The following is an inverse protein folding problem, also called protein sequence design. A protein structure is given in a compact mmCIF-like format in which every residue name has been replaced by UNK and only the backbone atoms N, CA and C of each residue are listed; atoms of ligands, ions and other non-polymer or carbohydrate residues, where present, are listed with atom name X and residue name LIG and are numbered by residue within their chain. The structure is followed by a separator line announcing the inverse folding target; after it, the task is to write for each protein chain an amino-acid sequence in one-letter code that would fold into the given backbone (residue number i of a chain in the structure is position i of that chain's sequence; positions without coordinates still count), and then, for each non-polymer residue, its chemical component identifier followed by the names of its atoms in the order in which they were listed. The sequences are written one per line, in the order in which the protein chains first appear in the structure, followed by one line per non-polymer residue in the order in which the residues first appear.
data_IF_192873979455
#
_entry.id   IF_192873979455
#
_cell.length_a   1.000
_cell.length_b   1.000
_cell.length_c   1.000
_cell.angle_alpha   90.00
_cell.angle_beta   90.00
_cell.angle_gamma   90.00
#
_symmetry.space_group_name_H-M   'P 1'
#
loop_
_entity.id
_entity.type
_entity.pdbx_description
1 polymer ?
#
# COMPACT_ATOMS: atom_id res chain seq x y z
N UNK A 1 7.30 -55.38 35.30
CA UNK A 1 8.61 -55.20 35.01
C UNK A 1 8.16 -54.38 33.25
N UNK A 2 7.17 -55.14 32.75
CA UNK A 2 7.06 -54.45 31.57
C UNK A 2 6.42 -53.48 31.41
N UNK A 3 5.15 -52.83 32.08
CA UNK A 3 4.55 -51.84 32.00
C UNK A 3 5.25 -50.40 32.92
N UNK A 4 6.01 -51.11 33.97
CA UNK A 4 7.30 -49.90 34.35
C UNK A 4 8.16 -49.09 33.66
N UNK A 5 8.48 -50.12 32.26
CA UNK A 5 9.57 -50.10 31.42
C UNK A 5 8.80 -49.02 30.45
N UNK A 6 7.56 -49.55 30.14
CA UNK A 6 6.44 -48.37 29.36
C UNK A 6 6.31 -47.11 29.64
N UNK A 7 6.39 -47.15 31.20
CA UNK A 7 5.92 -45.56 31.73
C UNK A 7 7.12 -45.11 31.78
N UNK A 8 8.12 -45.66 32.17
CA UNK A 8 9.73 -44.69 32.24
C UNK A 8 10.25 -44.73 30.67
N UNK A 9 10.14 -45.03 29.78
CA UNK A 9 9.94 -44.49 28.44
C UNK A 9 9.03 -43.53 27.81
N UNK A 10 7.78 -43.66 28.14
CA UNK A 10 6.72 -42.27 28.04
C UNK A 10 7.31 -41.28 28.66
N UNK A 11 7.96 -41.01 30.04
CA UNK A 11 8.31 -40.02 30.56
C UNK A 11 9.46 -39.53 30.18
N UNK A 12 10.28 -40.52 30.14
CA UNK A 12 11.71 -39.50 28.98
C UNK A 12 11.17 -38.69 27.04
N UNK A 13 10.18 -39.86 26.76
CA UNK A 13 9.77 -38.94 25.80
C UNK A 13 8.72 -37.72 26.00
N UNK A 14 8.51 -37.75 27.06
CA UNK A 14 7.61 -36.72 27.49
C UNK A 14 8.49 -35.50 27.65
N UNK A 15 9.38 -36.04 28.75
CA UNK A 15 10.73 -35.08 29.13
C UNK A 15 11.71 -34.36 27.69
N UNK A 16 11.85 -35.39 26.37
CA UNK A 16 12.52 -35.24 25.31
C UNK A 16 11.85 -34.04 24.56
N UNK A 17 10.16 -34.22 24.42
CA UNK A 17 8.95 -33.49 23.74
C UNK A 17 9.10 -32.25 24.35
N UNK A 18 8.98 -31.84 25.61
CA UNK A 18 9.04 -30.84 26.59
C UNK A 18 10.33 -29.77 26.00
N UNK A 19 11.05 -30.76 25.83
CA UNK A 19 12.52 -29.48 25.81
C UNK A 19 12.74 -29.59 24.39
N UNK A 20 12.35 -30.25 23.00
CA UNK A 20 12.29 -29.53 21.76
C UNK A 20 11.65 -28.24 21.80
N UNK A 21 10.41 -28.52 22.19
CA UNK A 21 9.47 -27.61 22.04
C UNK A 21 9.79 -26.71 22.63
N UNK A 22 9.83 -26.57 23.77
CA UNK A 22 10.95 -25.20 24.43
C UNK A 22 11.74 -24.60 23.75
N UNK A 23 12.35 -25.20 22.81
CA UNK A 23 13.43 -24.46 21.86
C UNK A 23 12.94 -23.90 20.29
N UNK A 24 11.86 -24.92 19.90
CA UNK A 24 11.45 -24.32 19.27
C UNK A 24 11.00 -23.29 19.46
N UNK A 25 9.98 -22.83 19.99
CA UNK A 25 9.41 -21.73 20.77
C UNK A 25 10.18 -20.87 20.71
N UNK A 26 11.39 -21.10 21.48
CA UNK A 26 12.52 -19.95 21.50
C UNK A 26 13.37 -19.51 19.61
N UNK A 27 13.18 -20.40 19.36
CA UNK A 27 13.56 -20.32 17.50
C UNK A 27 11.94 -19.41 16.60
N UNK A 28 11.31 -20.12 16.89
CA UNK A 28 9.90 -19.40 16.20
C UNK A 28 9.86 -17.71 16.50
N UNK A 29 10.02 -17.55 17.85
CA UNK A 29 9.44 -16.24 18.30
C UNK A 29 11.04 -15.39 18.12
N UNK A 30 12.23 -15.61 17.58
CA UNK A 30 13.29 -14.85 17.35
C UNK A 30 12.85 -13.95 16.33
N UNK A 31 13.30 -12.38 16.84
CA UNK A 31 12.78 -11.24 15.88
C UNK A 31 13.04 -11.38 14.65
N UNK A 32 14.19 -11.83 14.05
CA UNK A 32 14.82 -11.99 12.86
C UNK A 32 14.17 -13.23 12.00
N UNK A 33 13.70 -14.23 12.76
CA UNK A 33 12.80 -15.53 11.99
C UNK A 33 11.70 -14.45 11.53
N UNK A 34 10.97 -14.11 12.84
CA UNK A 34 9.53 -13.38 12.92
C UNK A 34 9.70 -12.37 11.82
N UNK A 35 10.30 -11.85 11.64
CA UNK A 35 10.72 -10.81 10.43
C UNK A 35 10.19 -11.30 9.10
N UNK A 36 11.05 -12.08 8.99
CA UNK A 36 11.61 -12.94 7.67
C UNK A 36 10.54 -13.91 7.14
N UNK A 37 9.53 -14.59 8.10
CA UNK A 37 8.76 -15.20 8.02
C UNK A 37 7.53 -14.06 7.89
N UNK A 38 7.61 -13.37 8.41
CA UNK A 38 6.35 -12.11 7.95
C UNK A 38 5.94 -11.90 7.00
N UNK A 39 7.58 -10.98 5.83
CA UNK A 39 7.76 -11.01 5.19
C UNK A 39 7.19 -11.77 3.86
N UNK A 40 7.79 -12.76 3.85
CA UNK A 40 7.23 -14.00 3.38
C UNK A 40 6.17 -15.09 3.20
N UNK A 41 5.26 -14.86 4.56
CA UNK A 41 4.22 -15.43 4.64
C UNK A 41 3.01 -14.27 4.20
N UNK A 42 3.54 -12.80 4.26
CA UNK A 42 2.54 -12.00 3.70
C UNK A 42 2.47 -11.88 1.79
N UNK A 43 3.82 -12.14 1.58
CA UNK A 43 4.10 -12.25 -0.44
C UNK A 43 3.56 -13.56 -0.49
N UNK A 44 3.70 -14.96 -0.12
CA UNK A 44 2.71 -15.92 -0.24
C UNK A 44 1.51 -16.32 0.25
N UNK A 45 1.17 -14.99 0.92
CA UNK A 45 -0.54 -15.01 1.17
C UNK A 45 -1.04 -14.36 -0.24
N UNK A 46 -0.29 -12.98 -0.59
CA UNK A 46 -0.90 -12.55 -2.20
C UNK A 46 -1.02 -13.78 -3.11
N UNK A 47 -0.08 -14.56 -3.28
CA UNK A 47 0.04 -15.58 -4.42
C UNK A 47 -0.90 -16.55 -4.41
N UNK A 48 -1.24 -16.75 -3.03
CA UNK A 48 -1.84 -17.83 -3.04
C UNK A 48 -3.36 -17.38 -3.21
N UNK A 49 -3.78 -16.17 -2.83
CA UNK A 49 -5.16 -15.54 -3.25
C UNK A 49 -5.99 -15.60 -4.28
N UNK A 50 -4.59 -14.92 -5.19
CA UNK A 50 -4.99 -14.45 -6.29
C UNK A 50 -3.68 -15.25 -7.80
N UNK A 51 -4.22 -16.74 -7.14
CA UNK A 51 -3.34 -17.71 -7.88
C UNK A 51 -4.12 -17.77 -9.23
N UNK A 52 -3.71 -17.40 -10.48
CA UNK A 52 -4.15 -17.83 -11.71
C UNK A 52 -4.74 -16.39 -12.84
N UNK A 53 -4.84 -15.03 -12.00
CA UNK A 53 -5.16 -13.71 -12.45
C UNK A 53 -4.12 -13.58 -13.39
N UNK A 54 -4.48 -13.88 -14.25
CA UNK A 54 -3.40 -12.95 -15.67
C UNK A 54 -3.27 -12.00 -16.15
N UNK A 55 -4.15 -10.91 -15.53
CA UNK A 55 -4.29 -9.69 -15.35
C UNK A 55 -3.24 -8.81 -15.12
N UNK A 56 -2.48 -9.46 -13.59
CA UNK A 56 -1.86 -8.96 -12.72
C UNK A 56 -0.59 -9.65 -12.67
N UNK A 57 0.75 -8.64 -12.33
CA UNK A 57 2.44 -9.35 -12.18
C UNK A 57 2.56 -8.74 -10.75
N UNK A 58 3.00 -9.35 -10.42
CA UNK A 58 3.65 -9.12 -8.90
C UNK A 58 5.36 -8.97 -8.77
N UNK A 59 5.99 -8.00 -9.03
CA UNK A 59 7.33 -8.41 -9.21
C UNK A 59 8.36 -8.03 -8.00
N UNK A 60 8.91 -8.22 -7.66
CA UNK A 60 9.39 -8.53 -6.18
C UNK A 60 11.17 -7.99 -6.18
N UNK A 61 11.41 -7.22 -5.26
CA UNK A 61 12.64 -6.49 -5.32
C UNK A 61 13.27 -6.38 -4.41
N UNK A 62 14.21 -7.60 -3.56
CA UNK A 62 14.64 -7.47 -2.37
C UNK A 62 15.63 -6.65 -2.31
N UNK A 63 15.31 -5.75 -1.11
CA UNK A 63 16.19 -4.54 -1.24
C UNK A 63 16.03 -4.18 0.66
N UNK A 64 17.35 -4.14 1.34
CA UNK A 64 17.26 -3.94 2.60
C UNK A 64 17.00 -2.32 2.59
N UNK A 65 16.10 -1.97 3.59
CA UNK A 65 15.71 -0.46 4.19
C UNK A 65 17.45 0.66 4.34
N UNK A 66 18.28 -0.69 4.76
CA UNK A 66 19.77 0.50 5.03
C UNK A 66 20.59 0.26 3.30
N UNK A 67 20.34 -0.54 2.54
CA UNK A 67 20.89 -0.82 1.49
C UNK A 67 20.13 0.36 0.38
N UNK A 68 19.20 0.73 0.84
CA UNK A 68 18.05 1.49 0.12
C UNK A 68 18.33 3.30 0.61
N UNK A 69 18.67 3.28 1.92
CA UNK A 69 19.28 4.65 2.38
C UNK A 69 21.14 4.96 1.83
N UNK A 70 21.42 4.11 1.46
CA UNK A 70 23.24 4.05 0.93
C UNK A 70 22.88 4.11 -0.42
N UNK A 71 22.03 3.59 -1.27
CA UNK A 71 21.93 4.53 -2.36
C UNK A 71 21.42 5.40 -2.89
N UNK A 72 20.36 6.16 -2.33
CA UNK A 72 20.62 7.24 -2.33
C UNK A 72 21.34 8.52 -1.61
N UNK A 73 22.22 8.02 -0.64
CA UNK A 73 23.45 8.72 -0.29
C UNK A 73 24.24 8.29 -0.66
N UNK A 74 24.74 7.73 -2.11
CA UNK A 74 26.04 7.65 -2.71
C UNK A 74 25.55 8.43 -3.86
N UNK A 75 24.00 8.36 -4.70
CA UNK A 75 23.78 9.11 -5.47
C UNK A 75 23.83 11.05 -5.46
N UNK A 76 24.35 11.83 -6.57
CA UNK A 76 24.04 12.95 -6.78
C UNK A 76 22.50 13.23 -6.81
N UNK A 77 21.74 12.55 -7.62
CA UNK A 77 20.76 13.12 -8.43
C UNK A 77 19.73 11.70 -7.95
N UNK A 78 18.51 12.26 -7.91
CA UNK A 78 17.23 10.73 -7.39
C UNK A 78 17.65 9.77 -8.78
N UNK A 79 17.11 10.57 -9.92
CA UNK A 79 17.55 9.85 -10.97
C UNK A 79 18.78 8.83 -11.35
N UNK A 80 19.96 8.75 -10.95
CA UNK A 80 20.46 8.08 -11.01
C UNK A 80 20.58 6.54 -10.02
N UNK A 81 19.54 6.76 -9.35
CA UNK A 81 19.69 5.76 -8.02
C UNK A 81 19.21 4.30 -8.85
N UNK A 82 19.48 3.26 -7.82
CA UNK A 82 19.41 1.79 -8.27
C UNK A 82 17.68 1.67 -8.79
N UNK A 83 17.21 1.98 -7.77
CA UNK A 83 15.76 2.04 -7.57
C UNK A 83 14.70 3.05 -8.87
N UNK A 84 15.40 3.63 -8.86
CA UNK A 84 15.12 4.21 -10.24
C UNK A 84 15.10 3.90 -11.46
N UNK A 85 16.14 3.42 -11.92
CA UNK A 85 16.42 2.77 -12.85
C UNK A 85 15.29 1.78 -12.89
N UNK A 86 15.29 1.16 -12.02
CA UNK A 86 14.17 -0.41 -12.15
C UNK A 86 13.05 -0.13 -12.43
N UNK A 87 12.53 1.30 -11.71
CA UNK A 87 11.19 1.59 -11.87
C UNK A 87 10.86 2.27 -13.35
N UNK A 88 11.66 2.94 -13.21
CA UNK A 88 11.63 4.12 -14.53
C UNK A 88 12.34 3.90 -16.13
N UNK A 89 13.38 3.20 -15.48
CA UNK A 89 14.05 2.94 -17.02
C UNK A 89 13.90 1.66 -17.67
N UNK A 90 13.60 0.70 -16.61
CA UNK A 90 13.73 -0.82 -16.85
C UNK A 90 12.17 -0.89 -17.54
N UNK A 91 10.87 -0.33 -16.83
CA UNK A 91 9.83 -0.78 -17.31
C UNK A 91 8.95 0.52 -18.15
N UNK A 92 8.55 1.73 -16.84
CA UNK A 92 7.67 2.95 -17.38
C UNK A 92 8.39 3.67 -18.81
N UNK A 93 9.59 3.96 -18.97
CA UNK A 93 9.95 4.11 -20.27
C UNK A 93 10.79 3.56 -21.35
N UNK A 94 10.72 1.77 -21.07
CA UNK A 94 11.55 1.17 -21.55
C UNK A 94 10.46 0.81 -22.71
N UNK A 95 10.33 0.79 -24.18
CA UNK A 95 9.78 0.08 -25.01
C UNK A 95 9.51 -1.11 -25.14
N UNK A 96 7.62 -1.57 -24.85
CA UNK A 96 7.70 -2.77 -24.07
C UNK A 96 7.60 -3.40 -23.31
N UNK A 97 7.94 -2.01 -22.35
CA UNK A 97 8.51 -2.33 -20.66
C UNK A 97 6.70 -1.96 -20.57
N UNK A 98 6.54 -2.82 -19.21
CA UNK A 98 5.07 -2.45 -18.28
C UNK A 98 5.25 -1.41 -16.83
N UNK A 99 4.41 -0.68 -16.79
CA UNK A 99 4.52 0.62 -15.66
C UNK A 99 4.24 0.09 -14.52
N UNK A 100 4.65 -0.14 -13.51
CA UNK A 100 4.20 -0.56 -12.31
C UNK A 100 3.02 0.37 -11.44
N UNK A 101 1.80 0.05 -11.38
CA UNK A 101 0.95 0.24 -10.98
C UNK A 101 1.25 0.99 -9.67
N UNK A 102 1.72 0.65 -8.51
CA UNK A 102 1.42 0.59 -7.14
C UNK A 102 2.96 -0.20 -6.36
N UNK A 103 3.63 0.94 -5.96
CA UNK A 103 4.91 0.43 -4.75
C UNK A 103 4.48 0.17 -3.61
N UNK A 104 4.69 -0.81 -2.91
CA UNK A 104 4.83 -1.41 -2.30
C UNK A 104 6.10 -1.49 -1.07
N UNK A 105 6.20 -0.98 -0.06
CA UNK A 105 7.42 -1.05 0.82
C UNK A 105 7.54 -2.06 1.68
N UNK A 106 7.93 -3.13 2.21
CA UNK A 106 7.87 -3.87 3.62
C UNK A 106 8.75 -3.08 4.49
N UNK A 107 8.69 -1.79 5.04
CA UNK A 107 9.19 -1.18 5.70
C UNK A 107 8.46 -0.62 6.71
N UNK A 108 9.09 -0.69 8.01
CA UNK A 108 8.73 0.42 9.16
C UNK A 108 9.72 1.57 9.10
N UNK A 109 9.05 2.58 8.84
CA UNK A 109 9.95 4.17 9.08
C UNK A 109 9.70 4.46 10.35
N UNK A 110 10.92 5.82 10.65
CA UNK A 110 10.74 6.14 12.19
C UNK A 110 10.37 7.29 11.35
N UNK A 111 10.80 8.31 12.72
CA UNK A 111 10.75 9.45 13.22
C UNK A 111 12.59 10.27 12.59
N UNK A 112 13.79 9.44 12.46
CA UNK A 112 14.36 9.34 12.09
C UNK A 112 14.87 10.23 10.88
N UNK A 113 15.99 10.88 10.59
CA UNK A 113 15.92 12.01 9.74
C UNK A 113 16.94 11.34 8.76
N UNK A 114 17.69 10.18 8.29
CA UNK A 114 17.80 9.28 7.60
C UNK A 114 16.13 8.89 6.65
N UNK A 115 15.03 7.97 7.49
CA UNK A 115 14.26 7.59 7.07
C UNK A 115 13.05 8.81 6.08
N UNK A 116 13.40 10.20 6.69
CA UNK A 116 12.45 11.05 6.17
C UNK A 116 12.91 11.78 4.89
N UNK A 117 14.20 11.80 4.75
CA UNK A 117 15.51 11.94 3.51
C UNK A 117 14.86 10.73 2.46
N UNK A 118 14.88 9.58 2.75
CA UNK A 118 14.43 7.95 2.16
C UNK A 118 12.93 8.57 1.71
N UNK A 119 11.91 8.41 2.22
CA UNK A 119 10.61 8.95 2.03
C UNK A 119 10.54 10.14 1.15
N UNK A 120 11.06 11.30 0.89
CA UNK A 120 11.70 12.28 0.02
C UNK A 120 11.94 12.14 -0.80
N UNK A 121 12.88 10.94 -1.06
CA UNK A 121 12.93 10.87 -2.37
C UNK A 121 12.32 9.85 -3.05
N UNK A 122 11.63 8.53 -2.46
CA UNK A 122 10.83 7.50 -2.70
C UNK A 122 9.62 8.57 -2.79
N UNK A 123 8.96 9.67 -2.83
CA UNK A 123 8.10 10.38 -3.25
C UNK A 123 8.34 10.77 -4.21
N UNK A 124 9.62 11.62 -4.50
CA UNK A 124 10.07 12.35 -6.23
C UNK A 124 9.68 10.47 -6.94
N UNK A 125 10.71 9.58 -6.59
CA UNK A 125 10.66 8.65 -7.79
C UNK A 125 9.09 8.50 -8.11
N UNK A 126 8.17 8.26 -6.81
CA UNK A 126 6.53 7.26 -7.19
C UNK A 126 6.25 9.03 -8.13
N UNK A 127 6.21 10.20 -7.93
CA UNK A 127 5.27 11.10 -8.63
C UNK A 127 6.03 10.61 -9.97
N UNK A 128 7.04 10.33 -10.65
CA UNK A 128 7.52 10.41 -12.01
C UNK A 128 7.29 9.56 -12.50
N UNK A 129 7.43 8.31 -12.01
CA UNK A 129 6.58 7.00 -12.20
C UNK A 129 5.59 6.91 -12.30
N UNK A 130 4.47 7.63 -12.17
CA UNK A 130 3.14 7.74 -11.73
C UNK A 130 3.08 5.86 -10.97
N UNK A 131 3.38 5.98 -9.95
CA UNK A 131 3.33 4.69 -9.09
C UNK A 131 3.35 5.25 -7.97
N UNK A 132 1.85 5.11 -7.07
CA UNK A 132 1.94 5.33 -5.28
C UNK A 132 3.00 4.66 -4.67
N UNK A 133 3.26 4.92 -3.67
CA UNK A 133 4.32 4.24 -2.46
C UNK A 133 3.90 4.12 -1.13
N UNK A 134 3.80 2.74 -1.05
CA UNK A 134 3.06 3.07 0.27
C UNK A 134 3.62 1.97 1.28
N UNK A 135 3.87 2.54 2.73
CA UNK A 135 4.47 1.50 3.66
C UNK A 135 3.80 1.70 4.77
N UNK A 136 4.72 0.74 5.79
CA UNK A 136 4.18 1.03 7.31
C UNK A 136 5.17 1.84 7.91
N UNK A 137 4.76 2.55 8.98
CA UNK A 137 5.05 3.19 10.21
C UNK A 137 5.46 3.08 11.67
N UNK A 138 6.32 3.24 11.49
CA UNK A 138 6.82 2.66 13.54
C UNK A 138 5.96 3.15 13.87
N UNK A 139 5.72 3.17 15.44
CA UNK A 139 5.01 4.21 16.73
C UNK A 139 6.14 5.03 16.86
N UNK A 140 7.29 5.30 16.96
CA UNK A 140 7.85 5.94 16.89
C UNK A 140 7.81 7.20 15.98
N UNK A 141 7.63 7.09 14.87
CA UNK A 141 7.63 7.78 13.70
C UNK A 141 6.11 9.00 14.34
N UNK A 142 4.94 8.05 15.22
CA UNK A 142 4.28 8.99 15.65
C UNK A 142 4.57 9.50 17.44
N UNK A 143 6.23 9.21 17.25
CA UNK A 143 6.55 9.62 18.89
C UNK A 143 5.85 9.28 20.11
N UNK A 144 5.33 7.45 19.94
CA UNK A 144 4.54 7.06 20.50
C UNK A 144 6.07 6.14 20.97
N UNK A 145 5.28 5.03 22.06
CA UNK A 145 6.65 3.45 22.23
C UNK A 145 5.37 2.92 21.87
N UNK A 146 4.39 2.76 22.01
CA UNK A 146 3.25 1.40 21.31
C UNK A 146 2.02 2.01 20.69
N UNK A 147 1.59 1.44 19.58
CA UNK A 147 0.26 1.79 18.93
C UNK A 147 -1.23 1.91 20.04
N UNK A 148 -0.30 1.25 21.16
CA UNK A 148 -2.13 1.11 22.05
C UNK A 148 -2.21 2.73 22.87
N UNK A 149 -1.27 3.15 22.65
CA UNK A 149 -0.91 4.82 23.51
C UNK A 149 -2.10 5.81 22.26
N UNK A 150 -2.15 5.45 21.38
CA UNK A 150 -3.28 5.81 20.33
C UNK A 150 -4.70 6.05 20.91
N UNK A 151 -5.30 5.24 21.85
CA UNK A 151 -6.58 5.09 22.81
C UNK A 151 -6.42 6.41 23.37
N UNK A 152 -5.66 6.64 24.47
CA UNK A 152 -5.59 7.93 25.24
C UNK A 152 -4.87 9.22 24.84
N UNK A 153 -4.14 9.31 23.46
CA UNK A 153 -3.70 10.19 23.43
C UNK A 153 -4.62 11.61 22.68
N UNK A 154 -5.05 12.67 23.39
CA UNK A 154 -5.47 14.15 22.61
C UNK A 154 -5.26 14.37 21.25
N UNK A 155 -6.08 14.67 20.36
CA UNK A 155 -5.79 15.01 19.33
C UNK A 155 -5.08 16.99 19.02
N UNK A 156 -4.99 17.70 20.14
CA UNK A 156 -3.95 18.66 20.36
C UNK A 156 -2.25 18.50 20.28
N UNK A 157 -2.38 17.36 21.17
CA UNK A 157 -0.77 16.52 21.18
C UNK A 157 -0.42 15.81 19.55
N UNK A 158 -1.73 14.97 18.85
CA UNK A 158 -1.40 14.72 17.42
C UNK A 158 -0.85 15.89 16.26
N UNK A 159 -1.32 17.39 16.60
CA UNK A 159 -0.64 18.13 15.90
C UNK A 159 0.92 18.76 16.59
N UNK A 160 0.81 18.25 17.52
CA UNK A 160 2.75 18.87 18.15
C UNK A 160 3.77 17.53 17.43
N UNK A 161 3.67 16.63 16.78
CA UNK A 161 4.26 15.97 16.18
C UNK A 161 4.72 16.62 14.98
N UNK A 162 3.82 17.33 14.37
CA UNK A 162 4.23 18.71 13.50
C UNK A 162 5.35 19.73 13.50
N UNK A 163 6.31 19.71 15.08
CA UNK A 163 7.26 20.83 15.09
C UNK A 163 8.37 20.14 14.66
N UNK A 164 8.88 18.86 14.50
CA UNK A 164 9.93 18.19 13.37
C UNK A 164 9.66 19.24 11.99
N UNK A 165 10.89 20.37 11.57
CA UNK A 165 10.80 20.72 10.66
C UNK A 165 11.36 19.84 9.73
N UNK A 166 11.40 18.95 9.39
CA UNK A 166 11.26 17.79 8.54
C UNK A 166 10.05 17.11 8.05
N UNK A 167 9.35 16.66 8.99
CA UNK A 167 7.81 16.31 8.74
C UNK A 167 7.04 16.99 8.20
N UNK A 168 7.58 18.76 8.27
CA UNK A 168 6.80 19.54 7.85
C UNK A 168 7.19 19.56 6.35
N UNK A 169 8.34 19.93 6.26
CA UNK A 169 9.14 19.99 5.07
C UNK A 169 8.83 18.55 3.74
N UNK A 170 8.50 17.47 4.26
CA UNK A 170 7.47 16.70 4.08
C UNK A 170 6.60 16.40 3.70
N UNK A 171 5.50 17.04 4.42
CA UNK A 171 4.17 17.36 4.15
C UNK A 171 4.06 18.30 3.15
N UNK A 172 4.74 19.38 3.30
CA UNK A 172 4.64 20.21 2.52
C UNK A 172 5.45 20.05 1.18
N UNK A 173 6.09 19.26 0.72
CA UNK A 173 6.29 18.86 -0.75
C UNK A 173 5.21 18.11 -1.39
N UNK A 174 4.75 18.74 -2.61
CA UNK A 174 3.97 18.44 -3.43
C UNK A 174 4.01 16.51 -3.59
N UNK A 175 5.26 16.17 -3.71
CA UNK A 175 5.54 15.12 -4.48
C UNK A 175 4.97 13.81 -3.11
N UNK A 176 4.76 14.62 -2.02
CA UNK A 176 3.90 13.62 -1.09
C UNK A 176 2.69 13.19 -0.94
N UNK A 177 2.13 13.66 -2.31
CA UNK A 177 0.62 13.18 -2.63
C UNK A 177 0.76 11.37 -3.12
N UNK A 178 1.97 11.09 -3.66
CA UNK A 178 2.21 9.95 -3.91
C UNK A 178 2.70 9.07 -2.77
N UNK A 179 2.65 9.52 -1.30
CA UNK A 179 3.15 8.49 -0.09
C UNK A 179 2.17 8.18 0.47
N UNK A 180 2.04 6.93 1.10
CA UNK A 180 1.19 6.83 1.78
C UNK A 180 1.37 5.80 2.93
N UNK A 181 0.99 6.05 4.17
CA UNK A 181 1.21 5.13 5.48
C UNK A 181 0.16 4.58 6.23
N UNK A 182 0.67 3.24 6.57
CA UNK A 182 -0.75 2.51 7.06
C UNK A 182 0.15 2.28 8.05
N UNK A 183 -1.10 1.70 8.91
CA UNK A 183 -0.72 1.27 10.88
C UNK A 183 -2.39 0.13 10.65
N UNK A 184 -1.85 -0.32 12.11
CA UNK A 184 -0.85 -0.95 12.29
C UNK A 184 -0.90 -2.29 11.74
N UNK A 185 -0.09 -3.21 12.55
CA UNK A 185 0.13 -4.23 12.51
C UNK A 185 -0.72 -5.61 12.21
N UNK A 186 -1.15 -6.24 11.56
CA UNK A 186 -1.48 -7.69 11.12
C UNK A 186 -1.48 -8.96 11.43
N UNK A 187 -2.29 -9.73 12.24
CA UNK A 187 -1.79 -10.89 11.69
C UNK A 187 -1.53 -11.68 10.79
N UNK A 188 -0.29 -12.57 10.78
CA UNK A 188 -0.32 -12.99 9.21
C UNK A 188 -0.40 -14.69 9.69
N UNK A 189 -0.48 -15.45 10.92
CA UNK A 189 -0.17 -16.37 11.41
C UNK A 189 -1.07 -16.49 12.56
N UNK A 190 -1.73 -18.25 12.88
CA UNK A 190 -2.40 -18.44 14.08
C UNK A 190 -1.14 -18.83 15.03
N UNK A 191 -1.03 -18.90 15.81
CA UNK A 191 -0.56 -19.95 16.91
C UNK A 191 -0.97 -21.55 16.27
N UNK A 192 0.47 -21.99 16.19
CA UNK A 192 0.09 -23.69 15.92
C UNK A 192 -0.73 -24.28 17.06
N UNK A 193 -1.51 -24.81 16.65
CA UNK A 193 -2.09 -25.32 18.11
C UNK A 193 -1.60 -26.74 18.40
N UNK A 194 -1.73 -27.11 19.51
CA UNK A 194 -1.63 -28.58 20.23
C UNK A 194 -2.62 -29.54 19.64
N UNK A 195 -2.31 -29.66 18.21
CA UNK A 195 -3.36 -30.85 17.93
C UNK A 195 -2.93 -32.82 18.84
N UNK A 196 -3.82 -33.61 18.54
CA UNK A 196 -3.61 -34.61 19.52
C UNK A 196 -2.11 -35.40 18.93
N UNK A 197 -1.55 -35.51 17.27
CA UNK A 197 -0.78 -35.99 17.16
C UNK A 197 0.56 -34.81 16.70
N UNK A 198 0.28 -33.55 17.39
CA UNK A 198 1.40 -32.99 16.65
C UNK A 198 2.31 -32.77 18.29
N UNK A 199 4.00 -33.15 17.86
CA UNK A 199 5.06 -33.09 18.77
C UNK A 199 5.41 -31.50 19.24
N UNK A 200 4.79 -30.44 18.80
CA UNK A 200 4.76 -29.25 19.08
C UNK A 200 3.57 -28.16 19.31
N UNK A 201 4.38 -27.42 20.63
CA UNK A 201 3.44 -26.75 21.25
C UNK A 201 3.54 -25.32 20.92
N UNK A 202 2.80 -24.12 20.44
CA UNK A 202 3.08 -22.65 20.36
C UNK A 202 2.78 -22.35 21.49
N UNK A 203 3.56 -21.93 22.58
CA UNK A 203 3.38 -21.16 23.53
C UNK A 203 3.27 -19.57 23.29
N UNK A 204 2.54 -18.82 23.59
CA UNK A 204 1.78 -17.50 23.67
C UNK A 204 2.09 -16.84 25.16
N UNK A 205 3.00 -16.36 25.04
CA UNK A 205 3.13 -15.60 26.48
C UNK A 205 2.77 -14.12 26.13
N UNK A 206 3.47 -13.65 25.51
CA UNK A 206 3.28 -12.02 25.17
C UNK A 206 2.36 -11.79 23.93
N UNK A 207 2.27 -10.70 23.46
CA UNK A 207 1.48 -9.68 22.30
C UNK A 207 2.54 -9.76 21.54
N UNK A 208 3.77 -9.91 21.50
CA UNK A 208 4.71 -9.76 20.55
C UNK A 208 5.19 -11.35 20.12
N UNK A 209 4.79 -12.08 21.02
CA UNK A 209 5.14 -13.64 20.16
C UNK A 209 4.15 -13.94 18.72
N UNK A 210 3.03 -13.18 18.31
CA UNK A 210 2.28 -13.32 17.54
C UNK A 210 3.09 -13.12 16.24
N UNK A 211 2.62 -14.08 15.14
CA UNK A 211 3.70 -13.44 13.46
C UNK A 211 2.57 -11.98 13.23
N UNK A 212 3.28 -10.63 13.21
CA UNK A 212 2.37 -9.70 13.30
C UNK A 212 3.25 -9.32 12.03
N UNK A 213 2.28 -9.14 11.09
CA UNK A 213 3.11 -8.73 9.47
C UNK A 213 2.59 -7.11 8.97
N UNK A 214 2.71 -6.53 7.95
CA UNK A 214 3.14 -5.58 7.47
C UNK A 214 1.70 -5.47 6.69
N UNK A 215 0.79 -4.67 7.17
CA UNK A 215 -0.52 -4.32 6.83
C UNK A 215 -0.94 -3.77 5.50
N UNK A 216 0.61 -3.54 4.27
CA UNK A 216 0.78 -3.59 2.94
C UNK A 216 0.14 -4.65 2.29
N UNK A 217 0.58 -6.00 3.01
CA UNK A 217 -0.01 -7.10 2.22
C UNK A 217 -1.51 -7.51 2.23
N UNK A 218 -2.17 -6.69 3.53
CA UNK A 218 -3.66 -7.03 3.41
C UNK A 218 -4.27 -6.06 2.55
N UNK A 219 -3.77 -4.51 2.34
CA UNK A 219 -4.14 -3.83 1.19
C UNK A 219 -3.47 -4.48 -0.18
N UNK A 220 -2.95 -4.74 -0.54
CA UNK A 220 -2.03 -5.03 -1.96
C UNK A 220 -3.44 -6.44 -2.10
N UNK A 221 -4.08 -7.27 -1.78
CA UNK A 221 -5.19 -8.10 -1.68
C UNK A 221 -6.47 -7.05 -1.87
N UNK A 222 -6.59 -6.52 -1.13
CA UNK A 222 -7.67 -5.40 -1.64
C UNK A 222 -7.71 -4.95 -2.82
N UNK A 223 -6.54 -4.20 -3.26
CA UNK A 223 -6.44 -3.60 -4.29
C UNK A 223 -6.11 -4.98 -5.53
N UNK A 224 -5.99 -5.78 -5.78
CA UNK A 224 -5.72 -6.91 -6.90
C UNK A 224 -6.83 -6.93 -7.06
N UNK A 225 -8.00 -7.41 -5.62
CA UNK A 225 -9.29 -8.16 -5.95
C UNK A 225 -10.23 -7.17 -6.86
N UNK A 226 -10.40 -5.44 -6.16
CA UNK A 226 -10.60 -4.27 -6.82
C UNK A 226 -10.30 -4.22 -8.19
N UNK A 227 -9.22 -4.53 -8.33
CA UNK A 227 -8.82 -4.40 -10.03
C UNK A 227 -9.40 -5.84 -11.19
N UNK A 228 -9.43 -6.47 -10.24
CA UNK A 228 -10.10 -7.95 -10.87
C UNK A 228 -11.31 -7.80 -11.27
N UNK A 229 -12.38 -7.12 -10.44
CA UNK A 229 -13.50 -7.21 -10.63
C UNK A 229 -13.75 -5.57 -11.30
N UNK A 230 -13.18 -4.52 -11.46
CA UNK A 230 -13.87 -3.49 -11.81
C UNK A 230 -13.08 -2.81 -12.94
N UNK A 231 -11.89 -3.49 -13.32
CA UNK A 231 -10.63 -3.05 -13.76
C UNK A 231 -10.16 -1.52 -13.71
N UNK A 232 -10.37 -1.14 -12.27
CA UNK A 232 -10.16 0.30 -11.81
C UNK A 232 -9.97 0.15 -10.06
N UNK A 233 -9.39 0.70 -9.63
CA UNK A 233 -9.46 0.82 -8.01
C UNK A 233 -10.60 1.52 -7.26
N UNK A 234 -11.72 2.09 -7.58
CA UNK A 234 -12.75 2.23 -7.04
C UNK A 234 -13.90 1.23 -6.65
N UNK A 235 -14.65 1.46 -5.33
CA UNK A 235 -15.19 0.41 -4.24
C UNK A 235 -16.81 1.01 -4.57
N UNK A 236 -17.60 0.60 -4.72
CA UNK A 236 -19.03 0.76 -4.46
C UNK A 236 -19.26 1.24 -2.84
N UNK A 237 -18.36 1.53 -2.26
CA UNK A 237 -18.74 2.25 -0.91
C UNK A 237 -17.40 3.37 -0.86
N UNK A 238 -17.66 4.64 -1.38
CA UNK A 238 -16.67 5.36 -2.13
C UNK A 238 -15.75 5.50 -0.79
N UNK A 239 -15.76 5.38 0.50
CA UNK A 239 -14.88 6.08 1.37
C UNK A 239 -14.35 4.50 2.17
N UNK A 240 -14.43 3.60 2.04
CA UNK A 240 -13.93 2.35 2.31
C UNK A 240 -13.82 1.41 1.26
N UNK A 241 -12.57 0.69 1.55
CA UNK A 241 -12.30 -0.35 0.84
C UNK A 241 -11.90 -1.71 1.91
N UNK A 242 -12.60 -2.62 1.88
CA UNK A 242 -13.05 -4.12 2.78
C UNK A 242 -12.90 -5.22 1.99
N UNK A 243 -11.70 -6.07 2.80
CA UNK A 243 -11.50 -7.36 3.00
C UNK A 243 -12.12 -8.59 3.72
N UNK A 244 -13.32 -9.35 3.24
CA UNK A 244 -13.52 -10.68 3.78
C UNK A 244 -12.36 -11.62 4.60
N UNK A 245 -12.69 -11.84 6.05
CA UNK A 245 -11.36 -12.20 6.55
C UNK A 245 -11.50 -13.42 6.18
N UNK A 246 -12.70 -14.26 5.75
CA UNK A 246 -12.90 -15.65 5.71
C UNK A 246 -11.90 -16.47 4.80
N UNK A 247 -11.36 -15.60 3.86
CA UNK A 247 -10.89 -16.11 2.25
C UNK A 247 -9.10 -16.02 3.00
N UNK A 248 -8.64 -15.11 3.64
CA UNK A 248 -7.13 -14.54 4.12
C UNK A 248 -6.49 -15.00 5.28
N UNK A 249 -7.69 -15.06 6.46
CA UNK A 249 -7.51 -15.70 7.51
C UNK A 249 -7.96 -17.00 7.97
N UNK A 250 -7.45 -17.68 8.21
CA UNK A 250 -7.73 -18.95 9.11
C UNK A 250 -7.95 -18.10 10.65
N UNK A 251 -8.90 -17.84 11.17
CA UNK A 251 -9.12 -17.40 12.48
C UNK A 251 -9.02 -18.47 13.47
N UNK A 252 -8.32 -18.48 14.52
CA UNK A 252 -7.95 -19.11 15.27
C UNK A 252 -9.27 -18.78 16.13
N UNK A 253 -10.34 -19.62 16.46
CA UNK A 253 -11.04 -19.74 17.54
C UNK A 253 -10.23 -19.89 18.36
N UNK A 254 -10.21 -18.95 19.73
CA UNK A 254 -9.45 -19.16 21.12
C UNK A 254 -10.95 -18.92 22.19
N UNK A 255 -11.33 -20.07 22.76
CA UNK A 255 -12.12 -20.29 23.59
C UNK A 255 -13.43 -19.18 23.65
N UNK A 256 -13.63 -19.59 22.44
CA UNK A 256 -15.57 -19.27 22.00
C UNK A 256 -15.08 -18.07 21.70
N UNK A 257 -13.87 -16.90 21.79
CA UNK A 257 -13.68 -15.45 21.21
C UNK A 257 -12.82 -15.43 19.98
N UNK A 258 -13.72 -15.03 19.05
CA UNK A 258 -12.89 -14.10 18.24
C UNK A 258 -11.89 -13.39 18.15
N UNK A 259 -10.18 -13.47 17.94
CA UNK A 259 -9.26 -13.14 18.18
C UNK A 259 -9.24 -11.55 17.23
N UNK A 260 -9.04 -10.92 17.33
CA UNK A 260 -8.60 -9.01 16.64
C UNK A 260 -7.57 -9.63 15.85
N UNK A 261 -7.86 -9.28 14.34
CA UNK A 261 -6.70 -9.81 13.54
C UNK A 261 -5.49 -8.28 13.55
N UNK A 262 -5.95 -7.53 14.40
CA UNK A 262 -5.04 -6.29 14.02
C UNK A 262 -4.46 -5.67 15.69
N UNK A 263 -3.18 -4.94 15.32
CA UNK A 263 -2.69 -5.10 17.08
C UNK A 263 -3.59 -4.34 17.87
N UNK A 264 -4.21 -3.32 17.07
CA UNK A 264 -4.75 -2.09 17.53
C UNK A 264 -6.44 -1.91 17.17
N UNK A 265 -7.80 -1.56 17.83
CA UNK A 265 -8.78 -0.97 16.92
C UNK A 265 -8.93 0.16 17.33
N UNK A 266 -9.75 1.32 16.50
CA UNK A 266 -9.79 2.47 17.07
C UNK A 266 -10.90 3.17 16.96
N UNK A 267 -11.37 4.03 17.73
CA UNK A 267 -12.72 4.77 17.54
C UNK A 267 -13.05 5.24 16.34
N UNK A 268 -14.26 5.57 15.63
CA UNK A 268 -13.93 5.92 14.56
C UNK A 268 -13.80 7.85 14.25
N UNK A 269 -13.68 8.44 15.24
CA UNK A 269 -13.75 9.87 15.27
C UNK A 269 -12.20 9.56 15.78
N UNK A 270 -11.42 8.84 16.27
CA UNK A 270 -9.72 8.52 16.05
C UNK A 270 -9.12 8.07 14.75
N UNK A 271 -10.16 7.46 14.28
CA UNK A 271 -9.68 7.04 12.62
C UNK A 271 -9.38 8.34 11.55
N UNK A 272 -11.00 9.38 12.01
CA UNK A 272 -11.30 10.44 10.76
C UNK A 272 -10.23 11.26 11.42
N UNK A 273 -9.61 11.24 12.93
CA UNK A 273 -8.57 12.18 12.86
C UNK A 273 -7.09 11.81 12.54
N UNK A 274 -6.65 10.62 12.58
CA UNK A 274 -5.82 10.04 12.02
C UNK A 274 -5.62 10.20 10.29
N UNK A 275 -6.81 9.97 9.83
CA UNK A 275 -7.03 10.59 8.37
C UNK A 275 -6.90 11.74 7.85
N UNK A 276 -7.49 12.65 8.70
CA UNK A 276 -7.14 14.01 8.31
C UNK A 276 -5.41 14.43 8.70
N UNK A 277 -4.60 13.48 9.14
CA UNK A 277 -2.87 13.76 9.69
C UNK A 277 -2.49 12.79 8.37
N UNK A 278 -2.87 12.47 7.33
CA UNK A 278 -2.38 11.79 6.26
C UNK A 278 -1.97 10.09 6.50
N UNK A 279 -2.48 9.37 8.04
CA UNK A 279 -2.36 8.32 8.46
C UNK A 279 -3.68 7.42 7.83
N UNK A 280 -3.25 6.29 6.91
CA UNK A 280 -4.48 5.37 7.16
C UNK A 280 -4.43 4.26 8.21
N UNK A 281 -5.47 3.82 8.77
CA UNK A 281 -5.79 2.69 9.62
C UNK A 281 -6.58 1.31 8.84
N UNK A 282 -5.99 0.45 9.06
CA UNK A 282 -6.55 -0.82 9.46
C UNK A 282 -7.47 -1.40 10.63
N UNK A 283 -8.90 -1.18 9.98
CA UNK A 283 -9.89 -1.26 11.11
C UNK A 283 -10.45 -2.29 10.95
N UNK A 284 -11.14 -3.53 12.17
CA UNK A 284 -11.65 -4.30 11.70
C UNK A 284 -13.22 -4.29 12.37
N UNK A 285 -14.29 -4.68 11.81
CA UNK A 285 -15.42 -4.68 11.78
C UNK A 285 -15.96 -5.38 13.26
N UNK A 286 -16.65 -4.65 13.60
CA UNK A 286 -17.38 -5.46 15.44
C UNK A 286 -17.37 -6.64 15.33
N UNK A 287 -18.31 -7.80 14.14
CA UNK A 287 -18.34 -8.55 13.62
C UNK A 287 -17.13 -9.96 13.24
N UNK A 288 -16.24 -8.86 13.48
CA UNK A 288 -14.77 -9.12 12.69
C UNK A 288 -14.67 -10.30 11.78
N UNK A 289 -15.19 -10.04 10.93
CA UNK A 289 -15.85 -10.52 9.93
C UNK A 289 -15.27 -9.93 8.55
N UNK A 290 -14.74 -8.77 8.70
CA UNK A 290 -13.88 -8.08 7.38
C UNK A 290 -12.96 -6.61 8.09
N UNK A 291 -12.14 -6.82 7.31
CA UNK A 291 -10.84 -5.73 7.79
C UNK A 291 -11.41 -5.11 6.72
N UNK A 292 -10.84 -3.17 6.94
CA UNK A 292 -10.90 -2.29 6.27
C UNK A 292 -10.01 -0.60 6.76
N UNK A 293 -10.00 -0.43 5.05
CA UNK A 293 -8.88 0.88 5.33
C UNK A 293 -10.48 1.76 4.74
N UNK A 294 -10.72 2.71 5.95
CA UNK A 294 -11.36 4.21 5.62
C UNK A 294 -10.52 4.90 4.87
N UNK A 295 -10.91 5.68 3.80
CA UNK A 295 -10.34 6.58 3.14
C UNK A 295 -8.82 6.80 2.88
N UNK A 296 -8.30 5.97 2.09
CA UNK A 296 -6.25 6.56 2.37
C UNK A 296 -5.54 7.34 1.80
N UNK A 297 -5.30 8.52 2.72
CA UNK A 297 -4.99 9.82 2.43
C UNK A 297 -3.56 9.48 1.97
N UNK A 298 -3.19 11.09 1.21
CA UNK A 298 -1.78 10.63 1.07
C UNK A 298 -0.98 11.91 2.30
N UNK A 299 0.29 11.74 2.46
CA UNK A 299 1.03 12.21 3.46
C UNK A 299 0.92 14.02 3.38
N UNK A 300 0.37 14.17 1.97
CA UNK A 300 0.39 16.16 1.65
C UNK A 300 -0.71 16.66 2.34
N UNK A 301 -0.18 18.05 3.13
CA UNK A 301 -0.78 18.70 3.87
C UNK A 301 -1.65 19.29 3.27
N UNK A 302 -2.05 20.11 2.10
CA UNK A 302 -2.47 21.06 1.40
C UNK A 302 -3.97 20.50 1.41
N UNK A 303 -4.21 19.13 0.63
CA UNK A 303 -5.10 18.82 0.35
C UNK A 303 -4.98 17.12 0.34
N UNK A 304 -5.86 16.35 0.97
CA UNK A 304 -6.02 14.88 1.20
C UNK A 304 -5.81 14.30 -0.45
N UNK A 305 -4.95 13.79 -1.07
CA UNK A 305 -5.32 13.39 -1.90
C UNK A 305 -5.96 11.05 -1.91
N UNK A 306 -6.93 10.98 -1.85
CA UNK A 306 -6.67 9.16 -1.62
C UNK A 306 -6.21 8.68 -2.81
N UNK A 307 -5.73 6.88 -2.26
CA UNK A 307 -5.26 6.20 -3.09
C UNK A 307 -5.99 5.84 -4.04
N UNK A 308 -6.96 5.27 -3.98
CA UNK A 308 -7.64 4.80 -5.07
C UNK A 308 -7.48 5.61 -5.89
N UNK A 309 -8.20 7.39 -5.92
CA UNK A 309 -8.04 7.87 -6.79
C UNK A 309 -6.41 8.43 -7.49
N UNK A 310 -5.70 8.60 -6.84
CA UNK A 310 -4.47 8.67 -7.76
C UNK A 310 -4.22 6.84 -8.41
N UNK A 311 -4.41 6.15 -7.70
CA UNK A 311 -4.30 5.24 -8.66
C UNK A 311 -4.78 5.26 -9.94
N UNK A 312 -5.90 5.68 -9.92
CA UNK A 312 -6.86 6.07 -11.59
C UNK A 312 -6.14 6.94 -12.28
N UNK A 313 -5.83 7.79 -11.47
CA UNK A 313 -5.26 8.97 -12.17
C UNK A 313 -3.80 8.45 -12.68
N UNK A 314 -2.88 7.57 -12.24
CA UNK A 314 -1.98 7.03 -12.38
C UNK A 314 -2.12 6.09 -13.53
N UNK A 315 -3.07 5.22 -13.47
CA UNK A 315 -3.57 4.36 -14.60
C UNK A 315 -3.73 5.13 -16.05
N UNK A 316 -4.33 6.39 -15.85
CA UNK A 316 -4.83 7.04 -17.10
C UNK A 316 -3.11 7.52 -17.51
N UNK A 317 -2.37 7.89 -16.92
CA UNK A 317 -0.89 8.60 -17.26
C UNK A 317 -0.40 7.28 -17.77
N UNK A 318 -0.17 6.00 -17.27
CA UNK A 318 0.51 5.21 -17.85
C UNK A 318 -0.34 4.34 -19.34
N UNK A 319 -1.51 4.99 -19.51
CA UNK A 319 -1.67 4.39 -20.62
C UNK A 319 -2.08 5.14 -21.78
N UNK A 320 -1.99 6.59 -21.51
CA UNK A 320 -1.41 8.00 -22.48
C UNK A 320 0.15 7.52 -22.74
N UNK A 321 1.26 7.57 -21.61
CA UNK A 321 2.01 6.92 -22.13
C UNK A 321 2.49 6.19 -23.37
N UNK A 322 1.87 4.80 -23.27
CA UNK A 322 2.01 3.85 -23.88
C UNK A 322 1.24 4.16 -25.13
N UNK A 323 -0.08 4.55 -25.35
CA UNK A 323 -0.87 5.42 -26.54
C UNK A 323 0.37 6.52 -27.35
N UNK A 324 0.89 7.05 -26.75
CA UNK A 324 1.33 8.40 -27.04
C UNK A 324 2.74 7.85 -27.60
N UNK A 325 3.77 6.65 -27.03
CA UNK A 325 4.91 6.34 -27.79
C UNK A 325 4.57 5.47 -29.13
N UNK A 326 3.56 4.76 -29.55
CA UNK A 326 3.36 3.86 -30.20
C UNK A 326 2.55 5.06 -31.44
N UNK A 327 2.13 6.09 -31.16
CA UNK A 327 1.75 7.19 -32.15
C UNK A 327 2.98 8.28 -32.41
N UNK A 328 3.81 8.18 -32.07
CA UNK A 328 4.80 9.26 -32.14
C UNK A 328 5.25 8.97 -33.97
N UNK A 329 5.03 9.99 -34.31
CA UNK A 329 5.16 10.48 -35.64
C UNK A 329 3.67 10.63 -36.74
N UNK A 330 3.00 9.79 -35.79
CA UNK A 330 1.47 10.13 -36.66
C UNK A 330 0.86 11.50 -36.92
N UNK A 331 0.68 12.41 -35.70
CA UNK A 331 0.15 13.47 -35.35
C UNK A 331 1.05 14.88 -36.34
N UNK A 332 0.02 15.25 -37.26
CA UNK A 332 0.87 16.99 -37.87
C UNK A 332 1.08 17.56 -37.05
N UNK A 333 -0.40 17.78 -36.05
CA UNK A 333 -1.14 18.94 -35.29
C UNK A 333 -1.00 18.83 -33.98
N UNK A 334 -1.06 19.57 -33.50
CA UNK A 334 -1.20 19.74 -31.71
C UNK A 334 -2.80 19.00 -31.99
N UNK A 335 -3.96 19.80 -32.42
CA UNK A 335 -5.20 19.81 -32.38
C UNK A 335 -5.57 18.31 -32.59
N UNK A 336 -4.94 18.02 -33.82
CA UNK A 336 -5.21 16.30 -34.10
C UNK A 336 -5.05 15.51 -32.79
N UNK A 337 -4.12 15.76 -32.12
CA UNK A 337 -3.81 14.82 -31.06
C UNK A 337 -4.58 15.47 -29.94
N UNK A 338 -4.75 16.35 -29.71
CA UNK A 338 -5.46 16.90 -28.65
C UNK A 338 -6.92 15.75 -28.76
N UNK A 339 -7.66 16.13 -30.00
CA UNK A 339 -9.19 15.69 -30.04
C UNK A 339 -8.92 13.69 -30.44
N UNK A 340 -7.70 13.45 -30.79
CA UNK A 340 -7.81 11.71 -30.54
C UNK A 340 -7.80 11.07 -28.74
N UNK A 341 -7.07 12.05 -28.42
CA UNK A 341 -6.62 11.90 -26.47
C UNK A 341 -8.11 12.11 -25.76
N UNK A 342 -8.72 12.98 -26.61
CA UNK A 342 -10.30 14.28 -25.71
C UNK A 342 -10.90 12.60 -25.97
N UNK A 343 -11.36 12.19 -27.37
CA UNK A 343 -11.78 10.98 -27.44
C UNK A 343 -11.86 10.00 -27.13
N UNK A 344 -10.48 9.40 -26.85
CA UNK A 344 -9.94 8.23 -26.03
C UNK A 344 -10.37 8.53 -24.31
N UNK A 345 -10.13 9.99 -23.94
CA UNK A 345 -10.17 9.74 -22.49
C UNK A 345 -12.12 10.39 -22.13
N UNK A 346 -12.94 10.45 -23.34
CA UNK A 346 -14.12 10.79 -23.03
C UNK A 346 -14.92 9.04 -22.60
N UNK A 347 -14.25 7.79 -22.78
CA UNK A 347 -14.43 6.51 -22.93
C UNK A 347 -14.44 6.74 -21.53
N UNK A 348 -14.13 6.59 -20.78
CA UNK A 348 -13.96 6.20 -18.95
C UNK A 348 -14.82 8.12 -18.50
N UNK A 349 -14.96 8.78 -18.85
CA UNK A 349 -15.70 10.28 -18.39
C UNK A 349 -17.58 9.80 -18.36
N UNK A 350 -17.83 9.22 -17.19
CA UNK A 350 -19.63 9.47 -17.05
C UNK A 350 -20.22 10.60 -17.58
N UNK A 351 -20.77 10.30 -18.71
CA UNK A 351 -21.87 11.27 -19.49
C UNK A 351 -23.26 11.68 -18.85
N UNK A 352 -23.56 10.97 -18.06
CA UNK A 352 -24.93 11.31 -17.20
C UNK A 352 -24.80 12.20 -15.97
N UNK A 353 -25.76 12.84 -14.83
CA UNK A 353 -25.42 13.40 -13.83
C UNK A 353 -25.71 12.72 -12.61
N UNK A 354 -27.08 11.63 -13.09
CA UNK A 354 -27.20 10.65 -12.13
C UNK A 354 -26.71 9.09 -12.60
N UNK A 355 -25.52 8.60 -11.97
CA UNK A 355 -24.76 7.19 -11.93
C UNK A 355 -25.25 6.17 -11.14
N UNK A 356 -25.74 5.31 -10.98
CA UNK A 356 -25.62 4.23 -10.12
C UNK A 356 -24.04 3.75 -10.14
N UNK A 357 -24.05 2.81 -8.73
CA UNK A 357 -22.70 2.74 -8.16
C UNK A 357 -22.04 2.01 -9.36
N UNK A 358 -22.60 0.74 -9.93
CA UNK A 358 -21.72 0.41 -10.80
C UNK A 358 -21.40 1.24 -12.15
N UNK A 359 -22.04 1.83 -12.58
CA UNK A 359 -21.68 2.82 -13.72
C UNK A 359 -20.57 3.83 -13.62
N UNK A 360 -20.30 4.31 -11.69
CA UNK A 360 -19.18 4.57 -11.57
C UNK A 360 -18.22 3.51 -11.19
N UNK A 361 -17.82 2.60 -11.48
CA UNK A 361 -17.08 1.73 -11.02
C UNK A 361 -16.36 1.51 -12.21
N UNK A 362 -17.25 1.64 -13.78
CA UNK A 362 -16.97 1.41 -15.12
C UNK A 362 -16.15 2.44 -15.37
N UNK A 363 -16.75 3.89 -15.11
CA UNK A 363 -15.83 5.35 -15.62
C UNK A 363 -15.51 6.35 -15.05
N UNK A 364 -14.42 5.97 -14.16
CA UNK A 364 -14.02 6.47 -12.88
C UNK A 364 -13.85 8.27 -13.28
N UNK A 365 -14.04 8.98 -13.90
CA UNK A 365 -13.85 10.05 -14.24
C UNK A 365 -15.00 10.94 -14.80
N UNK A 366 -15.33 12.22 -13.93
CA UNK A 366 -16.93 13.05 -13.77
C UNK A 366 -16.29 13.60 -15.18
N UNK A 367 -15.27 14.62 -15.14
CA UNK A 367 -14.62 15.33 -16.32
C UNK A 367 -13.60 15.05 -16.56
N UNK A 368 -12.69 15.22 -17.91
CA UNK A 368 -12.07 15.52 -18.40
C UNK A 368 -11.53 15.80 -19.19
N UNK A 369 -10.44 16.77 -19.73
CA UNK A 369 -10.04 18.03 -20.63
C UNK A 369 -8.56 17.60 -20.33
N UNK A 370 -7.80 17.65 -22.18
CA UNK A 370 -6.70 17.73 -22.19
C UNK A 370 -6.55 18.85 -22.82
N UNK A 371 -5.64 19.32 -23.10
CA UNK A 371 -5.04 20.65 -24.04
C UNK A 371 -3.11 20.30 -23.93
N UNK A 372 -3.39 20.28 -25.65
CA UNK A 372 -2.08 20.19 -26.18
C UNK A 372 -1.36 21.28 -26.88
N UNK A 373 -0.03 21.65 -26.95
CA UNK A 373 0.49 23.03 -27.29
C UNK A 373 2.10 22.47 -27.85
N UNK A 374 2.51 23.55 -28.66
CA UNK A 374 3.50 22.91 -29.34
C UNK A 374 4.81 23.61 -28.27
N UNK A 375 6.11 22.73 -28.26
CA UNK A 375 7.23 22.93 -26.92
C UNK A 375 7.32 24.51 -27.12
N UNK A 376 7.69 25.11 -26.80
CA UNK A 376 8.20 26.40 -26.77
C UNK A 376 10.12 26.02 -27.11
N UNK A 377 10.08 26.55 -28.75
CA UNK A 377 12.01 26.39 -28.94
C UNK A 377 12.03 25.38 -29.79
N UNK A 378 11.04 24.47 -29.69
CA UNK A 378 10.98 22.78 -29.99
C UNK A 378 9.75 22.11 -31.21
N UNK A 379 10.02 22.54 -32.71
CA UNK A 379 8.82 21.91 -33.60
C UNK A 379 8.70 20.32 -33.43
N UNK A 380 9.30 19.38 -33.17
CA UNK A 380 9.28 18.13 -32.61
C UNK A 380 9.02 17.97 -31.84
N UNK A 381 8.22 18.55 -30.92
CA UNK A 381 7.79 18.30 -29.41
C UNK A 381 5.87 19.25 -29.22
N UNK A 382 5.62 18.32 -28.57
CA UNK A 382 3.95 18.35 -27.91
C UNK A 382 3.99 18.62 -26.53
N UNK A 383 3.71 19.23 -25.84
CA UNK A 383 3.10 19.55 -24.40
C UNK A 383 2.30 19.16 -24.00
N UNK A 384 1.85 18.46 -23.30
CA UNK A 384 0.11 18.06 -22.72
C UNK A 384 -0.19 18.63 -21.62
N UNK A 385 -1.65 19.29 -21.01
CA UNK A 385 -2.09 18.95 -19.87
C UNK A 385 -2.95 18.27 -20.05
N UNK A 386 -3.13 17.73 -19.03
CA UNK A 386 -4.49 17.00 -18.34
C UNK A 386 -5.08 17.07 -17.13
N UNK A 387 -6.37 17.60 -17.35
CA UNK A 387 -7.19 17.97 -16.44
C UNK A 387 -8.30 16.97 -16.18
N UNK A 388 -7.86 16.13 -15.19
CA UNK A 388 -9.19 15.02 -14.08
C UNK A 388 -9.43 15.46 -13.57
N UNK A 389 -10.91 15.29 -13.00
CA UNK A 389 -11.97 15.14 -12.43
C UNK A 389 -12.78 13.85 -11.66
N UNK A 390 -12.04 13.04 -10.50
CA UNK A 390 -13.03 12.12 -10.67
C UNK A 390 -14.05 12.46 -9.85
N UNK A 391 -15.15 11.59 -9.52
CA UNK A 391 -15.84 11.46 -8.26
C UNK A 391 -15.98 11.98 -6.91
N UNK A 392 -16.52 12.67 -6.40
CA UNK A 392 -16.20 12.96 -5.00
C UNK A 392 -16.40 11.87 -3.94
N UNK A 393 -15.46 11.51 -3.18
CA UNK A 393 -15.92 10.81 -1.40
C UNK A 393 -16.72 11.66 -1.00
N UNK A 394 -17.78 10.84 0.14
CA UNK A 394 -18.60 12.05 0.68
C UNK A 394 -17.90 12.67 1.90
N UNK A 395 -18.14 13.70 2.33
CA UNK A 395 -16.96 15.27 2.91
C UNK A 395 -15.64 15.28 2.42
N UNK A 396 -15.95 15.46 1.29
CA UNK A 396 -13.96 15.88 0.67
C UNK A 396 -14.03 16.14 -0.66
N UNK A 397 -13.79 16.98 -1.13
CA UNK A 397 -13.49 17.77 -1.90
C UNK A 397 -13.29 17.29 -3.01
N UNK A 398 -13.78 17.29 -4.46
CA UNK A 398 -13.06 16.12 -6.00
C UNK A 398 -12.06 16.82 -5.76
N UNK A 399 -11.28 15.60 -5.82
CA UNK A 399 -10.05 15.52 -6.58
C UNK A 399 -9.80 16.17 -7.79
N UNK A 400 -8.81 17.32 -8.12
CA UNK A 400 -8.45 17.79 -9.17
C UNK A 400 -6.58 17.28 -10.05
N UNK A 401 -6.88 16.76 -11.06
CA UNK A 401 -5.34 16.30 -11.23
C UNK A 401 -4.88 17.29 -12.36
N UNK A 402 -3.72 17.61 -12.59
CA UNK A 402 -2.98 18.41 -13.60
C UNK A 402 -1.77 17.31 -13.89
N UNK A 403 -1.66 16.77 -15.16
CA UNK A 403 -0.96 16.05 -15.43
C UNK A 403 0.21 16.86 -16.49
N UNK A 404 1.26 17.05 -16.68
CA UNK A 404 1.82 17.78 -17.26
C UNK A 404 2.83 17.20 -17.99
N UNK A 405 3.30 16.87 -19.28
CA UNK A 405 4.20 15.80 -19.80
C UNK A 405 4.61 16.14 -21.33
N UNK A 406 5.88 16.04 -21.85
CA UNK A 406 6.54 16.38 -23.22
C UNK A 406 6.35 15.01 -24.22
N UNK A 407 6.24 14.85 -25.03
CA UNK A 407 6.06 14.14 -26.47
C UNK A 407 7.23 14.53 -27.92
N UNK A 408 7.65 13.38 -28.38
CA UNK A 408 8.38 14.06 -29.31
C UNK A 408 7.21 13.99 -30.56
N UNK A 409 7.11 14.94 -31.42
CA UNK A 409 6.15 14.56 -32.77
C UNK A 409 6.49 13.52 -33.92
#
# INVERSE_FOLDING_TARGET
MKESLVLRINSLFLALNSKINTQLNLLIHHPLLQALEASWRGLWQISQQHEGVKTIKIKILCLSLKELEEDFEKSTHFDDTFLFSNIYHQEFSHPGGEPLGLLLGDYYFSSSSSHLKTLATLSKISKIAFSPFVTSITPGFLQLRKFEELHKINMSALLKFNKNTFHQNLKKQEESCFLYFLLPRVILRNIYPKKTNSLFDEKNTLKENYLWGNAIYSLANIIIDKFEKTKWFLDSEPNEIKMDNENYFQVAKENHYKKHLTEIMLDPDKELNLINQGFSFLNEKEDKSTLYFKNLPSYYQEKPFFLQDVLCVCRLAHYIKIIMREKIGTFLTPAECENYLQNWLHHYTAHTKELGNETILKYPLKKAKISVYPAPGNIKKYFFNIYLTLHAKDNFIEPDFKLTSEIHK
#
